data_IF_137852689748
#
_entry.id   IF_137852689748
#
_cell.length_a   1.000
_cell.length_b   1.000
_cell.length_c   1.000
_cell.angle_alpha   90.00
_cell.angle_beta   90.00
_cell.angle_gamma   90.00
#
_symmetry.space_group_name_H-M   'P 1'
#
loop_
_entity.id
_entity.type
_entity.pdbx_description
1 polymer ?
#
# COMPACT_ATOMS: atom_id res chain seq x y z
N UNK A 1 -9.19 -13.45 5.69
CA UNK A 1 -8.40 -13.55 4.49
C UNK A 1 -7.37 -11.80 4.44
N UNK A 2 -6.27 -11.72 4.97
CA UNK A 2 -5.30 -10.24 4.66
C UNK A 2 -5.07 -10.28 3.44
N UNK A 3 -5.73 -9.08 2.48
CA UNK A 3 -5.57 -8.23 1.02
C UNK A 3 -3.79 -8.16 1.64
N UNK A 4 -3.32 -8.94 0.49
CA UNK A 4 -1.73 -8.90 -0.07
C UNK A 4 -1.42 -7.34 -0.06
N UNK A 5 -1.22 -6.34 0.62
CA UNK A 5 -0.50 -5.04 0.28
C UNK A 5 0.47 -5.61 -0.26
N UNK A 6 0.67 -5.13 -1.25
CA UNK A 6 1.85 -5.43 -2.39
C UNK A 6 2.74 -4.03 -2.81
N UNK A 7 3.11 -3.92 -1.90
CA UNK A 7 4.41 -3.03 -1.85
C UNK A 7 5.22 -3.65 -3.29
N UNK A 8 4.61 -2.63 -4.12
CA UNK A 8 5.29 -2.63 -5.49
C UNK A 8 5.34 -1.28 -6.16
N UNK A 9 6.71 -1.03 -6.24
CA UNK A 9 6.94 0.50 -6.83
C UNK A 9 5.81 0.75 -7.99
N UNK A 10 4.99 2.01 -7.68
CA UNK A 10 3.92 1.91 -8.66
C UNK A 10 3.86 2.85 -10.06
N UNK A 11 4.06 1.96 -10.69
CA UNK A 11 4.46 2.44 -12.30
C UNK A 11 3.62 3.66 -12.57
N UNK A 12 4.39 4.96 -12.43
CA UNK A 12 3.90 5.91 -13.47
C UNK A 12 3.80 6.56 -14.48
N UNK A 13 2.91 7.19 -15.31
CA UNK A 13 2.76 7.92 -16.27
C UNK A 13 3.48 6.84 -17.57
N UNK A 14 4.53 7.21 -18.12
CA UNK A 14 5.27 7.07 -18.91
C UNK A 14 5.84 5.67 -18.75
N UNK A 15 5.71 5.11 -17.73
CA UNK A 15 6.60 3.45 -17.25
C UNK A 15 5.34 2.17 -17.42
N UNK A 16 3.98 2.64 -18.03
CA UNK A 16 3.05 1.52 -18.00
C UNK A 16 3.01 1.66 -19.74
N UNK A 17 3.79 0.01 -19.89
CA UNK A 17 3.87 0.18 -20.85
C UNK A 17 2.84 -0.98 -22.12
N UNK A 18 1.42 -0.62 -21.48
CA UNK A 18 0.43 -1.62 -22.02
C UNK A 18 -0.16 -0.68 -22.63
N UNK A 19 -0.79 -1.16 -23.70
CA UNK A 19 -1.51 -0.96 -25.18
C UNK A 19 -3.03 -0.23 -24.40
N UNK A 20 -3.68 -1.43 -23.96
CA UNK A 20 -5.17 -1.10 -22.79
C UNK A 20 -4.90 -1.20 -21.70
N UNK A 21 -5.38 -0.29 -20.86
CA UNK A 21 -5.57 0.04 -19.25
C UNK A 21 -6.96 0.25 -18.92
N UNK A 22 -7.44 -0.09 -17.60
CA UNK A 22 -8.34 0.12 -17.08
C UNK A 22 -8.40 1.01 -16.32
N UNK A 23 -8.95 2.34 -17.04
CA UNK A 23 -9.12 3.76 -16.13
C UNK A 23 -10.01 3.85 -14.93
N UNK A 24 -9.86 4.15 -13.76
CA UNK A 24 -10.18 5.21 -12.74
C UNK A 24 -10.59 6.09 -12.39
N UNK A 25 -11.34 7.10 -12.60
CA UNK A 25 -10.93 8.48 -12.87
C UNK A 25 -10.60 8.78 -10.85
N UNK A 26 -10.54 10.12 -11.10
CA UNK A 26 -10.36 11.01 -9.56
C UNK A 26 -11.12 10.61 -8.39
N UNK A 27 -12.44 10.25 -8.82
CA UNK A 27 -13.18 9.92 -7.98
C UNK A 27 -13.75 9.07 -7.65
N UNK A 28 -12.74 7.98 -7.72
CA UNK A 28 -13.16 6.58 -8.03
C UNK A 28 -13.52 5.96 -9.14
N UNK A 29 -14.36 6.61 -9.81
CA UNK A 29 -15.60 6.42 -10.70
C UNK A 29 -14.53 5.39 -11.92
N UNK A 30 -15.17 4.40 -12.04
CA UNK A 30 -14.71 3.33 -13.69
C UNK A 30 -14.98 4.34 -15.07
N UNK A 31 -14.36 4.41 -15.41
CA UNK A 31 -14.13 5.42 -16.27
C UNK A 31 -14.28 4.29 -17.66
N UNK A 32 -13.95 3.10 -17.54
CA UNK A 32 -13.86 1.73 -18.48
C UNK A 32 -12.08 1.61 -18.80
N UNK A 33 -12.21 0.85 -19.75
CA UNK A 33 -11.10 -0.07 -20.73
C UNK A 33 -10.95 1.57 -21.65
N UNK A 34 -9.37 1.76 -21.42
CA UNK A 34 -9.34 3.12 -22.26
C UNK A 34 -8.08 2.66 -23.17
N UNK A 35 -7.23 3.56 -23.90
CA UNK A 35 -5.70 3.36 -24.04
C UNK A 35 -5.20 4.11 -23.24
N UNK A 36 -3.48 3.38 -22.90
CA UNK A 36 -2.95 4.46 -22.42
C UNK A 36 -2.58 6.19 -22.47
N UNK A 37 -2.83 6.06 -23.39
CA UNK A 37 -2.67 7.41 -24.21
C UNK A 37 -3.83 8.18 -24.01
N UNK A 38 -5.41 8.30 -24.09
CA UNK A 38 -6.25 8.43 -23.54
C UNK A 38 -6.45 8.54 -21.86
N UNK A 39 -5.65 7.80 -21.18
CA UNK A 39 -5.80 7.87 -19.70
C UNK A 39 -4.78 8.57 -19.38
N UNK A 40 -3.14 8.89 -19.84
CA UNK A 40 -2.26 9.85 -19.33
C UNK A 40 -2.76 11.41 -19.66
N UNK A 41 -3.52 11.35 -20.91
CA UNK A 41 -4.55 13.04 -21.33
C UNK A 41 -5.56 13.13 -20.40
N UNK A 42 -6.44 12.07 -19.65
CA UNK A 42 -7.03 12.47 -18.36
C UNK A 42 -6.20 12.94 -17.23
N UNK A 43 -5.51 12.29 -16.83
CA UNK A 43 -4.52 12.78 -15.77
C UNK A 43 -4.16 14.03 -16.13
N UNK A 44 -3.71 14.46 -17.02
CA UNK A 44 -3.05 15.37 -17.12
C UNK A 44 -4.09 16.58 -17.94
N UNK A 45 -5.29 16.26 -17.67
CA UNK A 45 -6.60 17.22 -18.10
C UNK A 45 -6.93 17.60 -16.53
N UNK A 46 -7.07 16.85 -15.45
CA UNK A 46 -7.03 16.62 -14.32
C UNK A 46 -6.23 17.09 -13.24
N UNK A 47 -4.72 18.01 -14.21
CA UNK A 47 -3.64 17.98 -13.23
C UNK A 47 -2.86 17.13 -12.19
N UNK A 48 -3.29 15.70 -12.88
CA UNK A 48 -3.09 14.73 -11.70
C UNK A 48 -2.32 13.53 -12.22
N UNK A 49 -1.66 12.59 -11.52
CA UNK A 49 -0.79 11.90 -11.92
C UNK A 49 -2.00 9.90 -12.39
N UNK A 50 -0.96 9.61 -13.47
CA UNK A 50 -1.23 8.57 -13.84
C UNK A 50 -0.94 7.23 -13.02
N UNK A 51 -1.31 6.50 -11.96
CA UNK A 51 -0.75 5.54 -11.11
C UNK A 51 -1.44 4.43 -11.88
N UNK A 52 -0.71 3.27 -12.02
CA UNK A 52 -0.92 2.09 -11.64
C UNK A 52 -1.18 1.23 -10.65
N UNK A 53 -2.25 0.70 -10.39
CA UNK A 53 -2.72 0.26 -9.20
C UNK A 53 -2.14 -1.77 -9.31
N UNK A 54 -2.80 -2.15 -10.35
CA UNK A 54 -2.51 -3.50 -10.66
C UNK A 54 -1.81 -3.74 -11.98
N UNK A 55 -0.64 -3.79 -12.15
CA UNK A 55 -0.40 -4.55 -13.39
C UNK A 55 -0.23 -5.83 -13.50
N UNK A 56 -1.13 -6.65 -12.37
CA UNK A 56 -1.18 -8.46 -13.04
C UNK A 56 -2.91 -8.03 -13.18
N UNK A 57 -3.27 -7.19 -13.61
CA UNK A 57 -4.73 -7.64 -14.47
C UNK A 57 -4.57 -7.35 -15.43
N UNK A 58 -6.18 -7.97 -16.28
CA UNK A 58 -5.56 -8.21 -17.76
C UNK A 58 -6.83 -7.52 -18.35
N UNK A 59 -7.09 -6.60 -18.03
CA UNK A 59 -6.03 -5.46 -18.50
C UNK A 59 -5.52 -4.72 -17.28
N UNK A 60 -4.11 -3.85 -16.92
CA UNK A 60 -3.59 -3.42 -16.39
C UNK A 60 -4.70 -2.18 -15.97
N UNK A 61 -5.10 -2.00 -13.89
CA UNK A 61 -5.40 -1.16 -13.84
C UNK A 61 -4.87 0.42 -13.39
N UNK A 62 -4.93 1.29 -13.87
CA UNK A 62 -4.61 2.35 -13.08
C UNK A 62 -5.71 3.40 -12.78
N UNK A 63 -5.40 4.04 -11.93
CA UNK A 63 -6.02 5.37 -11.47
C UNK A 63 -5.27 6.51 -11.43
N UNK A 64 -6.25 7.71 -11.86
CA UNK A 64 -6.20 9.30 -11.98
C UNK A 64 -5.87 8.91 -10.25
N UNK A 65 -4.53 9.74 -9.81
CA UNK A 65 -4.29 10.03 -8.50
C UNK A 65 -3.12 11.09 -8.24
N UNK A 66 -3.00 11.81 -7.21
CA UNK A 66 -1.70 12.47 -6.80
C UNK A 66 -0.64 11.50 -6.39
N UNK A 67 0.24 10.92 -6.84
CA UNK A 67 0.88 10.07 -6.21
C UNK A 67 2.26 10.86 -4.72
N UNK A 68 2.40 11.63 -5.65
CA UNK A 68 3.41 12.31 -4.39
C UNK A 68 2.35 12.54 -2.85
N UNK A 69 1.23 13.27 -2.74
CA UNK A 69 0.90 13.34 -1.62
C UNK A 69 0.51 11.83 -1.09
N UNK A 70 0.22 10.95 -1.74
CA UNK A 70 -0.36 9.57 -1.38
C UNK A 70 0.73 9.14 -0.58
N UNK A 71 2.10 9.11 -1.43
CA UNK A 71 3.16 8.57 -0.72
C UNK A 71 3.66 8.69 0.79
N UNK A 72 3.64 10.30 0.64
CA UNK A 72 3.61 11.42 1.87
C UNK A 72 2.86 10.61 3.15
N UNK A 73 1.33 10.51 2.47
CA UNK A 73 0.36 10.32 3.74
C UNK A 73 0.50 8.75 4.45
N UNK A 74 1.24 8.03 3.26
CA UNK A 74 1.32 6.35 3.34
C UNK A 74 2.66 6.08 4.33
N UNK A 75 3.82 7.10 4.02
CA UNK A 75 4.95 7.15 4.66
C UNK A 75 4.90 7.22 6.36
N UNK A 76 4.39 8.50 6.27
CA UNK A 76 3.77 8.97 7.74
C UNK A 76 3.35 7.87 8.04
N UNK A 77 1.75 7.47 7.75
CA UNK A 77 0.78 6.20 8.48
C UNK A 77 1.92 5.03 8.86
N UNK A 78 2.69 4.50 7.70
CA UNK A 78 3.50 3.51 8.58
C UNK A 78 4.79 3.55 9.21
N UNK A 79 5.20 4.78 9.42
CA UNK A 79 5.91 5.41 10.59
C UNK A 79 5.16 4.99 11.98
N UNK A 80 3.92 5.76 11.82
CA UNK A 80 3.06 5.73 13.41
C UNK A 80 2.60 4.56 13.44
N UNK A 81 2.41 3.90 12.58
CA UNK A 81 2.02 1.89 12.59
C UNK A 81 2.94 1.28 13.35
N UNK A 82 4.20 1.54 12.76
CA UNK A 82 5.41 0.90 13.46
C UNK A 82 5.70 1.83 14.93
N UNK A 83 5.46 2.67 14.89
CA UNK A 83 5.85 3.07 16.66
C UNK A 83 4.31 2.81 17.23
N UNK A 84 2.93 1.97 17.11
CA UNK A 84 2.16 1.29 17.74
C UNK A 84 2.29 -0.06 17.55
N UNK A 85 2.71 -0.20 16.90
CA UNK A 85 3.15 -1.96 16.58
C UNK A 85 4.04 -2.13 18.06
N UNK A 86 3.88 -2.17 19.16
CA UNK A 86 4.16 -2.93 20.48
C UNK A 86 5.14 -4.11 19.70
N UNK A 87 6.55 -3.75 20.17
CA UNK A 87 7.70 -4.66 20.01
C UNK A 87 7.14 -6.17 21.13
N UNK A 88 6.31 -6.72 21.46
CA UNK A 88 6.50 -7.78 21.99
C UNK A 88 8.04 -8.73 21.88
N UNK A 89 8.73 -7.85 22.91
CA UNK A 89 10.14 -8.34 22.90
C UNK A 89 9.86 -9.93 24.29
N UNK A 90 9.76 -10.79 23.50
CA UNK A 90 9.67 -12.27 24.44
C UNK A 90 11.08 -12.30 25.12
N UNK A 91 11.15 -11.48 26.41
CA UNK A 91 11.92 -11.58 27.30
C UNK A 91 11.92 -13.21 27.50
N UNK A 92 12.59 -13.89 26.66
CA UNK A 92 12.59 -15.82 27.56
C UNK A 92 12.76 -15.67 28.72
N UNK A 93 12.51 -16.22 29.46
CA UNK A 93 12.89 -15.94 31.24
C UNK A 93 13.45 -17.35 31.11
N UNK A 94 15.32 -17.46 31.09
CA UNK A 94 15.66 -18.83 31.09
C UNK A 94 15.16 -18.96 32.25
N UNK A 95 13.90 -20.45 33.01
CA UNK A 95 14.11 -20.86 33.86
C UNK A 95 14.84 -21.98 34.10
N UNK A 96 15.57 -21.97 34.96
CA UNK A 96 16.96 -22.61 35.52
C UNK A 96 15.94 -23.64 36.83
N UNK A 97 15.89 -24.97 36.46
CA UNK A 97 15.02 -25.96 37.37
C UNK A 97 16.35 -25.88 38.28
N UNK A 98 15.91 -25.15 39.22
CA UNK A 98 16.84 -25.30 40.64
C UNK A 98 16.08 -24.19 41.66
N UNK A 99 15.26 -25.20 42.22
CA UNK A 99 14.84 -24.98 43.66
C UNK A 99 14.41 -23.18 44.44
N UNK A 100 13.22 -23.08 44.34
CA UNK A 100 12.47 -22.90 45.82
C UNK A 100 11.18 -22.32 45.93
N UNK A 101 10.33 -23.49 46.70
CA UNK A 101 9.10 -22.83 46.18
C UNK A 101 8.41 -21.69 47.27
N UNK A 102 7.61 -20.64 46.50
CA UNK A 102 7.07 -19.40 47.19
C UNK A 102 7.92 -18.40 46.50
N UNK A 103 6.62 -16.95 46.30
CA UNK A 103 5.48 -16.92 46.83
C UNK A 103 4.73 -15.31 45.47
N UNK A 104 4.07 -16.05 45.52
CA UNK A 104 3.30 -14.50 45.18
C UNK A 104 3.05 -13.20 44.58
N UNK A 105 3.02 -12.62 43.25
CA UNK A 105 1.98 -11.51 43.33
C UNK A 105 1.18 -11.54 41.56
N UNK A 106 0.62 -11.78 41.20
CA UNK A 106 -0.42 -11.15 39.99
C UNK A 106 -0.71 -10.04 40.63
N UNK A 107 -0.38 -9.21 39.90
CA UNK A 107 -1.70 -7.42 39.94
C UNK A 107 -1.58 -6.70 38.85
#
# INVERSE_FOLDING_TARGET
MPIAQQNKAQRLNETINAPQVRLIGVDKEPLGIVSSAEALRQAIEAGLDLVEISPLAVPPVCRIMDYGKFKYAESKKQHEAKLKQKQIQIKEIKFRPGTDEGDYNIK
#
